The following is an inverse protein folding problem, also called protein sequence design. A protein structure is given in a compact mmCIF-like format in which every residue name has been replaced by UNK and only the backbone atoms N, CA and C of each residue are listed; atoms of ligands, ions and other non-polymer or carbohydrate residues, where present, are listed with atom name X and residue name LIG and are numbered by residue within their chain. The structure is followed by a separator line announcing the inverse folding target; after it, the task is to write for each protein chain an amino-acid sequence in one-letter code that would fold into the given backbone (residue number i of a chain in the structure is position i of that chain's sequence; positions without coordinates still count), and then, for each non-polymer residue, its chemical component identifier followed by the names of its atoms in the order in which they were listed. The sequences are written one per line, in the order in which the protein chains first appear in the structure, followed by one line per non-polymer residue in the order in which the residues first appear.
data_IF_427733882900
#
_entry.id   IF_427733882900
#
_cell.length_a   1.000
_cell.length_b   1.000
_cell.length_c   1.000
_cell.angle_alpha   90.00
_cell.angle_beta   90.00
_cell.angle_gamma   90.00
#
_symmetry.space_group_name_H-M   'P 1'
#
loop_
_entity.id
_entity.type
_entity.pdbx_description
1 polymer ?
#
# COMPACT_ATOMS: atom_id res chain seq x y z
N UNK A 1 -1.21 10.65 -7.63
CA UNK A 1 -0.07 11.45 -7.88
C UNK A 1 -0.23 13.11 -7.10
N UNK A 2 -1.54 13.48 -7.55
CA UNK A 2 -2.09 14.88 -7.06
C UNK A 2 -1.65 15.10 -5.14
N UNK A 3 -2.08 14.10 -4.64
CA UNK A 3 -1.35 14.05 -3.15
C UNK A 3 -0.17 13.92 -2.64
N UNK A 4 0.90 13.44 -3.68
CA UNK A 4 2.16 13.60 -3.51
C UNK A 4 2.50 15.32 -3.95
N UNK A 5 2.12 15.65 -5.05
CA UNK A 5 2.73 17.14 -5.33
C UNK A 5 1.94 17.96 -4.23
N UNK A 6 0.50 17.92 -3.80
CA UNK A 6 0.21 18.90 -2.57
C UNK A 6 1.26 18.99 -1.23
N UNK A 7 1.54 17.41 -1.02
CA UNK A 7 2.77 17.18 -0.20
C UNK A 7 3.83 17.75 -0.21
N UNK A 8 4.13 18.54 -1.24
CA UNK A 8 5.13 18.79 -1.63
C UNK A 8 6.72 18.08 -2.18
N UNK A 9 6.27 16.65 -2.45
CA UNK A 9 6.86 15.54 -2.92
C UNK A 9 7.20 16.04 -4.10
N UNK A 10 8.16 16.08 -4.72
CA UNK A 10 8.79 15.93 -6.52
C UNK A 10 8.33 14.80 -7.01
N UNK A 11 7.23 14.67 -7.98
CA UNK A 11 6.63 13.28 -8.23
C UNK A 11 6.73 14.11 -9.68
N UNK A 12 6.63 12.92 -10.62
CA UNK A 12 6.65 13.28 -12.12
C UNK A 12 5.39 13.93 -11.99
N UNK A 13 5.16 14.59 -13.07
CA UNK A 13 3.37 14.98 -13.44
C UNK A 13 2.92 13.89 -14.28
N UNK A 14 1.52 13.14 -14.01
CA UNK A 14 0.86 12.66 -14.91
C UNK A 14 0.04 13.35 -15.78
N UNK A 15 0.50 13.25 -17.29
CA UNK A 15 -0.03 13.97 -17.92
C UNK A 15 -1.26 13.47 -18.85
N UNK A 16 -1.20 11.70 -18.96
CA UNK A 16 -2.40 10.62 -19.56
C UNK A 16 -2.47 9.48 -18.92
N UNK A 17 -3.59 9.62 -18.26
CA UNK A 17 -3.65 7.89 -18.47
C UNK A 17 -4.54 7.24 -19.13
N UNK A 18 -4.26 6.13 -19.82
CA UNK A 18 -4.70 5.40 -20.52
C UNK A 18 -5.16 3.78 -20.16
N UNK A 19 -6.17 3.57 -20.44
CA UNK A 19 -6.84 2.48 -19.90
C UNK A 19 -7.41 1.29 -21.30
N UNK A 20 -6.75 0.02 -21.58
CA UNK A 20 -7.08 -0.39 -22.36
C UNK A 20 -6.89 -2.13 -21.73
N UNK A 21 -7.80 -2.72 -22.40
CA UNK A 21 -8.38 -4.18 -21.84
C UNK A 21 -7.73 -4.15 -20.44
N UNK A 22 -7.27 -4.80 -19.76
CA UNK A 22 -6.33 -4.93 -18.46
C UNK A 22 -5.35 -4.58 -17.62
N UNK A 23 -5.08 -3.28 -18.82
CA UNK A 23 -3.62 -2.55 -18.55
C UNK A 23 -4.43 -1.25 -18.79
N UNK A 24 -3.37 -0.44 -17.67
CA UNK A 24 -3.56 0.94 -17.12
C UNK A 24 -2.08 1.07 -17.80
N UNK A 25 -1.85 2.44 -18.13
CA UNK A 25 -0.70 3.10 -19.01
C UNK A 25 -0.53 4.37 -18.68
N UNK A 26 0.46 5.13 -17.96
CA UNK A 26 0.40 6.21 -16.96
C UNK A 26 1.76 7.12 -18.22
N UNK A 27 1.25 8.12 -18.79
CA UNK A 27 1.95 8.77 -19.37
C UNK A 27 2.34 10.07 -18.44
N UNK A 28 3.57 10.09 -18.62
CA UNK A 28 4.17 11.18 -17.15
C UNK A 28 5.57 11.74 -17.85
N UNK A 29 6.22 13.27 -17.06
CA UNK A 29 7.48 13.68 -17.42
C UNK A 29 8.55 12.56 -17.15
N UNK A 30 9.19 13.08 -18.19
CA UNK A 30 10.36 12.34 -18.27
C UNK A 30 11.35 13.02 -17.21
N UNK A 31 11.77 12.24 -16.23
CA UNK A 31 13.03 13.22 -14.97
C UNK A 31 14.05 12.61 -15.83
N UNK A 32 15.04 13.24 -16.15
CA UNK A 32 16.40 13.40 -16.33
C UNK A 32 17.43 13.01 -15.63
N UNK A 33 17.99 11.84 -15.60
CA UNK A 33 19.25 11.63 -14.24
C UNK A 33 19.35 10.10 -14.68
N UNK A 34 20.38 10.17 -13.44
CA UNK A 34 20.81 8.49 -12.99
C UNK A 34 19.47 8.02 -11.92
N UNK A 35 19.35 6.54 -11.69
CA UNK A 35 19.00 5.86 -11.00
C UNK A 35 19.69 6.01 -10.01
N UNK A 36 19.32 5.45 -8.18
CA UNK A 36 19.27 6.01 -7.60
C UNK A 36 20.23 4.48 -6.95
N UNK A 37 20.06 3.40 -7.61
CA UNK A 37 20.44 2.06 -7.43
C UNK A 37 22.05 2.37 -8.19
N UNK A 38 21.87 2.68 -9.55
CA UNK A 38 23.44 2.81 -10.61
C UNK A 38 23.69 4.02 -9.63
N UNK A 39 23.55 4.80 -8.87
CA UNK A 39 24.35 6.23 -8.14
C UNK A 39 25.03 5.46 -7.15
N UNK A 40 24.34 4.48 -6.31
CA UNK A 40 24.54 4.68 -5.11
C UNK A 40 25.88 4.17 -4.27
N UNK A 41 26.29 3.35 -4.77
CA UNK A 41 28.12 2.84 -5.22
C UNK A 41 29.21 3.91 -5.15
N UNK A 42 28.77 4.62 -6.26
CA UNK A 42 29.61 6.26 -6.15
C UNK A 42 29.30 7.34 -5.59
N UNK A 43 28.37 7.13 -4.31
CA UNK A 43 27.88 8.51 -3.30
C UNK A 43 29.09 8.23 -2.25
N UNK A 44 29.84 9.31 -1.82
CA UNK A 44 30.24 9.63 -0.63
C UNK A 44 29.22 9.33 0.18
N UNK A 45 30.01 8.82 1.78
CA UNK A 45 29.42 8.70 3.11
C UNK A 45 28.73 10.00 3.44
N UNK A 46 28.73 11.05 3.38
CA UNK A 46 28.53 12.15 3.68
C UNK A 46 26.41 12.61 2.57
N UNK A 47 26.82 12.19 1.23
CA UNK A 47 25.43 12.62 0.22
C UNK A 47 25.19 11.11 0.61
N UNK A 48 25.28 9.68 0.96
CA UNK A 48 24.47 9.12 1.50
C UNK A 48 23.72 9.15 2.82
N UNK A 49 24.47 10.00 3.46
CA UNK A 49 23.39 9.73 4.95
C UNK A 49 22.25 11.12 5.08
N UNK A 50 22.85 11.88 3.67
CA UNK A 50 22.24 13.12 3.51
C UNK A 50 20.69 12.52 2.60
N UNK A 51 21.09 11.97 1.70
CA UNK A 51 19.95 11.50 0.55
C UNK A 51 19.16 10.30 2.24
N UNK A 52 19.69 9.49 2.50
CA UNK A 52 18.53 8.79 3.67
C UNK A 52 17.78 9.60 4.63
N UNK A 53 18.31 10.68 4.92
CA UNK A 53 17.55 11.81 5.45
C UNK A 53 16.50 12.25 4.83
N UNK A 54 16.12 12.73 3.44
CA UNK A 54 15.54 13.09 2.32
C UNK A 54 14.30 12.35 2.08
N UNK A 55 14.96 10.70 1.84
CA UNK A 55 14.24 9.96 1.62
C UNK A 55 13.22 8.95 3.03
N UNK A 56 14.02 9.56 3.99
CA UNK A 56 13.02 9.28 5.39
C UNK A 56 12.23 10.54 5.50
N UNK A 57 12.21 11.88 5.20
CA UNK A 57 11.68 13.12 4.93
C UNK A 57 10.27 12.66 4.08
N UNK A 58 10.37 12.22 3.06
CA UNK A 58 9.38 11.97 2.08
C UNK A 58 8.62 10.98 2.63
N UNK A 59 8.90 9.70 3.10
CA UNK A 59 8.07 8.98 3.50
C UNK A 59 7.68 9.52 4.74
N UNK A 60 7.70 10.26 5.60
CA UNK A 60 7.39 10.73 6.84
C UNK A 60 6.21 12.05 6.54
N UNK A 61 6.21 12.73 4.85
CA UNK A 61 5.37 13.66 4.83
C UNK A 61 4.75 12.70 3.97
N UNK A 62 4.59 11.49 3.76
CA UNK A 62 3.51 10.58 2.95
C UNK A 62 2.46 10.02 4.49
N UNK A 63 3.25 9.46 5.14
CA UNK A 63 2.68 8.66 6.23
C UNK A 63 1.96 9.49 7.21
N UNK A 64 2.18 11.13 6.79
CA UNK A 64 1.37 12.32 7.55
C UNK A 64 -0.18 11.91 7.03
N UNK A 65 -0.48 12.08 5.88
CA UNK A 65 -1.36 11.45 5.33
C UNK A 65 -1.97 10.05 5.85
N UNK A 66 -3.59 10.16 6.20
CA UNK A 66 -3.91 8.70 6.93
C UNK A 66 -5.76 8.85 5.53
N UNK A 67 -5.84 7.67 5.69
CA UNK A 67 -6.99 7.49 5.40
C UNK A 67 -7.68 6.22 6.26
N UNK A 68 -8.96 6.53 5.84
CA UNK A 68 -9.53 5.31 6.62
C UNK A 68 -9.72 3.84 6.39
N UNK A 69 -9.67 4.01 4.70
CA UNK A 69 -9.55 2.64 3.70
C UNK A 69 -8.20 2.37 3.29
N UNK A 70 -7.74 0.94 2.96
CA UNK A 70 -6.99 0.33 1.86
C UNK A 70 -7.28 0.59 0.49
N UNK A 71 -6.39 0.77 -0.16
CA UNK A 71 -6.39 0.99 -1.50
C UNK A 71 -6.33 1.91 -2.42
N UNK A 72 -6.58 1.89 -3.92
CA UNK A 72 -6.17 2.70 -4.87
C UNK A 72 -7.02 4.30 -4.13
N UNK A 73 -6.58 5.53 -4.34
CA UNK A 73 -7.87 6.61 -4.29
C UNK A 73 -8.74 6.91 -5.12
N UNK A 74 -8.50 6.20 -6.38
CA UNK A 74 -9.49 6.26 -7.75
C UNK A 74 -10.34 4.81 -8.10
N UNK A 75 -9.76 4.12 -7.23
CA UNK A 75 -10.59 2.33 -7.66
C UNK A 75 -11.16 1.84 -6.12
N UNK A 76 -10.39 2.22 -4.78
CA UNK A 76 -10.28 1.72 -3.65
C UNK A 76 -10.06 -0.23 -3.78
N UNK A 77 -9.80 -0.15 -4.94
CA UNK A 77 -8.68 -1.69 -4.91
C UNK A 77 -7.67 -1.73 -3.97
N UNK A 78 -7.62 -2.97 -2.98
CA UNK A 78 -6.73 -3.39 -2.33
C UNK A 78 -5.67 -4.16 -3.28
N UNK A 79 -4.99 -4.12 -3.53
CA UNK A 79 -3.99 -4.87 -5.02
C UNK A 79 -3.16 -5.25 -3.74
N UNK A 80 -1.93 -6.45 -3.48
CA UNK A 80 -0.78 -6.80 -3.22
C UNK A 80 -0.56 -8.43 -3.37
N UNK A 81 0.93 -8.53 -3.83
CA UNK A 81 1.21 -10.05 -4.19
C UNK A 81 0.24 -10.89 -2.69
N UNK A 82 0.13 -10.59 -1.46
CA UNK A 82 -0.18 -11.38 -0.54
C UNK A 82 -2.13 -11.48 -0.93
N UNK A 83 -2.65 -10.16 -1.44
CA UNK A 83 -3.74 -9.97 -1.27
C UNK A 83 -4.22 -10.83 -2.22
N UNK A 84 -3.79 -10.96 -3.66
CA UNK A 84 -4.11 -11.19 -5.23
C UNK A 84 -4.29 -12.47 -5.19
N UNK A 85 -4.61 -13.40 -4.12
CA UNK A 85 -5.73 -14.61 -4.03
C UNK A 85 -7.03 -14.61 -4.88
N UNK A 86 -7.02 -15.61 -4.74
CA UNK A 86 -9.42 -15.44 -5.30
C UNK A 86 -9.72 -15.15 -3.99
N UNK A 87 -9.48 -15.14 -2.95
CA UNK A 87 -10.26 -14.72 -1.95
C UNK A 87 -10.25 -12.61 -1.54
N UNK A 88 -9.62 -11.94 -2.62
CA UNK A 88 -9.03 -10.82 -2.35
C UNK A 88 -10.21 -9.98 -1.63
N UNK A 89 -9.59 -9.05 -0.37
CA UNK A 89 -9.89 -7.98 0.43
C UNK A 89 -10.90 -7.28 0.00
N UNK A 90 -12.27 -6.68 0.45
CA UNK A 90 -13.03 -5.88 -0.31
C UNK A 90 -13.08 -4.47 -0.50
N UNK A 91 -12.92 -3.76 -1.72
CA UNK A 91 -12.28 -2.58 -1.83
C UNK A 91 -12.78 -1.57 -0.48
N UNK A 92 -11.69 -0.65 -0.53
CA UNK A 92 -12.17 0.21 0.76
C UNK A 92 -12.09 -0.34 1.88
N UNK A 93 -11.28 -1.02 2.16
CA UNK A 93 -11.42 -1.63 3.10
C UNK A 93 -11.08 -1.31 4.19
N UNK A 94 -11.45 -1.01 5.34
CA UNK A 94 -10.61 -0.54 7.06
C UNK A 94 -9.71 -0.94 7.34
N UNK A 95 -9.01 -0.88 8.31
CA UNK A 95 -8.08 -1.48 9.05
C UNK A 95 -8.28 -2.84 9.81
N UNK A 96 -10.16 -2.80 10.26
CA UNK A 96 -10.58 -4.06 10.93
C UNK A 96 -11.03 -4.95 9.69
N UNK A 97 -11.47 -4.61 8.88
CA UNK A 97 -11.64 -5.49 7.34
C UNK A 97 -10.27 -6.40 7.17
N UNK A 98 -9.36 -5.66 7.64
CA UNK A 98 -7.88 -6.18 7.11
C UNK A 98 -7.53 -7.03 8.33
N UNK A 99 -7.56 -6.61 9.39
CA UNK A 99 -7.19 -7.57 10.51
C UNK A 99 -8.36 -9.01 10.23
N UNK A 100 -9.28 -9.08 10.01
CA UNK A 100 -10.01 -9.95 10.11
C UNK A 100 -10.17 -10.93 8.73
N UNK A 101 -9.56 -10.46 7.82
CA UNK A 101 -8.42 -11.03 6.57
C UNK A 101 -7.58 -12.22 7.05
N UNK A 102 -6.34 -11.53 7.86
CA UNK A 102 -5.36 -12.20 8.48
C UNK A 102 -5.74 -13.06 9.37
N UNK A 103 -6.53 -12.82 10.30
CA UNK A 103 -7.34 -13.58 10.74
C UNK A 103 -8.10 -14.98 10.74
N UNK A 104 -8.22 -14.85 9.75
CA UNK A 104 -9.43 -15.88 8.71
C UNK A 104 -8.02 -16.87 8.68
N UNK A 105 -6.85 -16.22 7.62
CA UNK A 105 -6.37 -17.32 7.30
C UNK A 105 -5.28 -17.76 8.00
N UNK A 106 -4.93 -17.05 9.38
CA UNK A 106 -4.19 -17.60 10.86
C UNK A 106 -4.84 -19.22 10.41
N UNK A 107 -6.06 -18.79 10.72
CA UNK A 107 -6.98 -19.76 11.85
C UNK A 107 -7.61 -20.78 10.32
N UNK A 108 -7.19 -21.03 9.44
CA UNK A 108 -7.67 -21.17 8.49
C UNK A 108 -6.43 -22.89 8.57
N UNK A 109 -7.85 -23.62 8.45
CA UNK A 109 -7.39 -25.07 8.98
C UNK A 109 -8.24 -26.08 7.29
N UNK A 110 -9.75 -25.84 7.28
CA UNK A 110 -10.15 -25.87 6.17
C UNK A 110 -11.50 -25.62 5.50
N UNK A 111 -11.82 -25.67 3.88
CA UNK A 111 -13.09 -25.37 4.09
C UNK A 111 -14.25 -25.39 5.14
N UNK A 112 -14.38 -26.55 5.31
CA UNK A 112 -15.71 -27.23 6.10
C UNK A 112 -15.44 -26.73 6.92
N UNK A 113 -14.24 -26.81 8.26
CA UNK A 113 -14.53 -25.51 9.31
C UNK A 113 -14.40 -24.38 9.56
N UNK A 114 -14.34 -23.51 8.46
CA UNK A 114 -14.62 -22.81 8.24
C UNK A 114 -16.10 -21.90 7.41
N UNK A 115 -16.45 -22.87 7.19
CA UNK A 115 -18.09 -22.64 7.00
C UNK A 115 -18.82 -23.32 8.51
N UNK A 116 -18.22 -24.18 8.93
CA UNK A 116 -19.12 -23.96 10.31
C UNK A 116 -18.93 -23.05 11.23
N UNK A 117 -17.52 -22.59 11.33
CA UNK A 117 -16.95 -21.54 12.12
C UNK A 117 -17.94 -20.09 11.75
N UNK A 118 -18.51 -19.70 10.45
CA UNK A 118 -19.40 -19.11 9.92
C UNK A 118 -20.77 -19.23 10.26
N UNK A 119 -20.77 -20.12 10.57
CA UNK A 119 -22.72 -20.47 11.20
C UNK A 119 -22.50 -20.25 12.79
N UNK A 120 -21.58 -20.07 13.11
CA UNK A 120 -21.54 -19.42 14.90
C UNK A 120 -21.11 -18.41 15.10
N UNK A 121 -21.62 -17.67 15.96
CA UNK A 121 -21.19 -16.84 16.92
C UNK A 121 -19.50 -16.19 16.97
N UNK A 122 -19.30 -15.13 16.59
CA UNK A 122 -17.68 -14.81 16.92
C UNK A 122 -16.76 -14.88 18.09
N UNK A 123 -16.39 -16.47 18.02
CA UNK A 123 -15.57 -16.29 18.77
C UNK A 123 -14.04 -15.71 18.90
N UNK A 124 -13.76 -14.75 20.16
CA UNK A 124 -12.68 -14.49 20.03
C UNK A 124 -11.21 -15.79 19.84
N UNK A 125 -10.30 -14.88 18.67
CA UNK A 125 -9.11 -15.94 19.00
C UNK A 125 -8.60 -16.17 20.14
N UNK A 126 -7.79 -16.85 20.39
CA UNK A 126 -6.73 -16.67 22.00
C UNK A 126 -5.44 -16.83 20.98
N UNK A 127 -5.10 -16.85 19.71
CA UNK A 127 -3.90 -16.23 19.00
C UNK A 127 -3.35 -15.03 19.26
N UNK A 128 -2.13 -14.65 19.62
CA UNK A 128 -1.66 -13.27 19.19
C UNK A 128 -1.87 -12.62 17.92
N UNK A 129 -2.61 -11.07 18.23
CA UNK A 129 -3.01 -10.22 17.22
C UNK A 129 -1.85 -9.23 17.41
N UNK A 130 -1.32 -8.68 16.46
CA UNK A 130 -0.47 -7.46 15.81
C UNK A 130 -1.84 -6.28 16.47
N UNK A 131 -1.43 -5.53 17.01
CA UNK A 131 -2.43 -4.15 17.20
C UNK A 131 -2.76 -3.89 15.86
N UNK A 132 -4.60 -3.80 15.40
CA UNK A 132 -4.90 -2.92 14.68
C UNK A 132 -4.30 -1.49 14.33
N UNK A 133 -3.90 -1.29 13.58
CA UNK A 133 -3.76 0.54 12.99
C UNK A 133 -5.50 1.08 12.99
N UNK A 134 -5.39 1.73 14.28
CA UNK A 134 -6.62 3.31 13.77
C UNK A 134 -6.81 3.28 12.20
N UNK A 135 -5.62 3.94 12.12
CA UNK A 135 -5.59 4.55 10.49
C UNK A 135 -4.56 3.81 9.84
N UNK A 136 -4.64 4.05 8.64
CA UNK A 136 -3.81 3.32 7.48
C UNK A 136 -2.99 4.76 6.74
N UNK A 137 -1.75 4.45 6.54
CA UNK A 137 -0.74 5.56 5.82
C UNK A 137 -0.56 5.41 4.53
N UNK A 138 -0.61 6.34 3.53
CA UNK A 138 0.00 6.59 2.39
C UNK A 138 1.58 6.31 2.07
N UNK A 139 1.53 5.38 1.16
CA UNK A 139 2.40 4.43 1.05
C UNK A 139 3.19 4.70 -0.86
N UNK A 140 4.27 4.29 -0.97
CA UNK A 140 4.29 4.76 -2.24
C UNK A 140 3.80 4.26 -3.42
N UNK A 141 3.20 2.67 -3.05
CA UNK A 141 2.46 2.07 -4.09
C UNK A 141 0.72 2.88 -4.21
N UNK A 142 0.53 3.44 -2.94
CA UNK A 142 -1.06 4.23 -3.12
C UNK A 142 -0.53 5.68 -4.03
N UNK A 143 0.37 5.68 -4.65
CA UNK A 143 0.78 6.76 -5.33
C UNK A 143 0.79 6.39 -6.98
N UNK A 144 0.47 4.67 -7.22
CA UNK A 144 0.74 4.51 -8.53
C UNK A 144 -0.83 4.33 -9.05
N UNK A 145 -1.06 5.00 -10.08
CA UNK A 145 -2.64 5.09 -10.97
C UNK A 145 -2.89 3.79 -11.34
#
# INVERSE_FOLDING_TARGET
MEVAHALGIRVPLARRTIKKDYSAYCIMDLIEGVTLGEAWSKLSWFTTIRLAFQLRGFIRQLRSVTSQYAGSEVSGECKSFWLEDSYRIPDRSAPSNITSFFRFWIDFVSIRKAKAKASLPPIPSTAWIPPTAETLVLTHHDLAP
#
